data_IF_141261321508
#
_entry.id   IF_141261321508
#
_cell.length_a   1.000
_cell.length_b   1.000
_cell.length_c   1.000
_cell.angle_alpha   90.00
_cell.angle_beta   90.00
_cell.angle_gamma   90.00
#
_symmetry.space_group_name_H-M   'P 1'
#
loop_
_entity.id
_entity.type
_entity.pdbx_description
1 polymer ?
#
# COMPACT_ATOMS: atom_id res chain seq x y z
N UNK A 1 -27.78 -10.53 -19.18
CA UNK A 1 -27.17 -9.61 -20.21
C UNK A 1 -25.86 -10.44 -19.89
N UNK A 2 -25.41 -10.97 -20.61
CA UNK A 2 -24.15 -11.98 -20.93
C UNK A 2 -22.70 -11.13 -20.60
N UNK A 3 -21.80 -11.33 -19.54
CA UNK A 3 -20.33 -11.15 -20.01
C UNK A 3 -19.82 -11.89 -21.10
N UNK A 4 -19.21 -11.08 -21.56
CA UNK A 4 -18.04 -11.88 -22.98
C UNK A 4 -16.91 -12.73 -22.31
N UNK A 5 -17.06 -13.99 -22.19
CA UNK A 5 -15.87 -14.79 -22.04
C UNK A 5 -14.92 -14.03 -23.30
N UNK A 6 -13.84 -13.38 -22.43
CA UNK A 6 -12.60 -13.63 -23.56
C UNK A 6 -11.39 -14.69 -23.38
N UNK A 7 -11.75 -15.60 -24.02
CA UNK A 7 -10.44 -16.63 -24.69
C UNK A 7 -9.29 -16.15 -25.76
N UNK A 8 -8.35 -15.92 -24.87
CA UNK A 8 -6.85 -15.26 -25.21
C UNK A 8 -6.49 -16.67 -26.24
N UNK A 9 -6.68 -16.86 -27.75
CA UNK A 9 -5.86 -17.54 -28.63
C UNK A 9 -4.49 -16.65 -28.84
N UNK A 10 -3.92 -17.74 -28.00
CA UNK A 10 -2.33 -16.50 -28.03
C UNK A 10 -1.96 -16.66 -29.84
N UNK A 11 -1.11 -15.85 -30.10
CA UNK A 11 -0.60 -16.01 -31.86
C UNK A 11 0.19 -16.72 -32.41
N UNK A 12 -0.38 -16.58 -33.43
CA UNK A 12 0.34 -17.83 -34.62
C UNK A 12 1.46 -17.60 -34.99
N UNK A 13 2.47 -18.45 -34.92
CA UNK A 13 3.85 -17.81 -34.96
C UNK A 13 4.08 -17.49 -36.26
N UNK A 14 4.31 -15.98 -36.64
CA UNK A 14 4.79 -15.05 -37.65
C UNK A 14 4.37 -14.32 -38.21
N UNK A 15 3.15 -13.57 -37.44
CA UNK A 15 2.60 -12.62 -37.14
C UNK A 15 3.02 -11.48 -36.20
N UNK A 16 4.11 -10.69 -37.05
CA UNK A 16 4.84 -9.00 -36.12
C UNK A 16 3.61 -8.58 -35.39
N UNK A 17 3.59 -8.92 -34.05
CA UNK A 17 2.76 -8.26 -33.20
C UNK A 17 2.95 -6.46 -33.62
N UNK A 18 1.98 -5.82 -34.32
CA UNK A 18 2.28 -4.17 -33.85
C UNK A 18 2.13 -4.21 -32.65
N UNK A 19 3.19 -3.30 -32.30
CA UNK A 19 3.43 -2.53 -30.94
C UNK A 19 1.68 -1.81 -30.64
N UNK A 20 0.90 -2.53 -30.32
CA UNK A 20 -0.54 -1.56 -29.49
C UNK A 20 0.50 -0.48 -28.11
N UNK A 21 1.16 0.24 -28.60
CA UNK A 21 1.53 1.17 -27.69
C UNK A 21 0.83 1.58 -26.92
N UNK A 22 2.18 1.63 -25.97
CA UNK A 22 2.13 2.10 -23.97
C UNK A 22 0.33 2.28 -23.86
N UNK A 23 -0.57 0.98 -23.80
CA UNK A 23 -1.78 1.04 -24.15
C UNK A 23 -2.26 2.03 -22.72
N UNK A 24 -2.25 2.95 -23.09
CA UNK A 24 -2.23 4.06 -21.58
C UNK A 24 -3.43 3.36 -20.72
N UNK A 25 -2.76 2.51 -19.30
CA UNK A 25 -3.82 1.51 -18.96
C UNK A 25 -4.88 2.15 -18.29
N UNK A 26 -4.98 4.01 -18.48
CA UNK A 26 -6.31 4.12 -18.46
C UNK A 26 -7.63 3.42 -18.82
N UNK A 27 -7.35 2.95 -19.91
CA UNK A 27 -8.62 2.21 -20.75
C UNK A 27 -8.81 0.72 -20.01
N UNK A 28 -7.97 0.06 -19.75
CA UNK A 28 -7.99 -1.16 -18.97
C UNK A 28 -8.32 -0.93 -16.93
N UNK A 29 -8.03 0.40 -16.76
CA UNK A 29 -8.29 1.08 -15.49
C UNK A 29 -9.68 1.69 -15.49
N UNK A 30 -10.31 2.02 -16.83
CA UNK A 30 -11.69 2.44 -17.02
C UNK A 30 -12.23 1.25 -16.13
N UNK A 31 -12.44 0.02 -16.19
CA UNK A 31 -12.98 -0.96 -15.38
C UNK A 31 -12.13 -1.51 -14.03
N UNK A 32 -11.14 -0.56 -13.89
CA UNK A 32 -10.51 -0.57 -12.25
C UNK A 32 -11.10 0.82 -11.41
N UNK A 33 -11.86 0.61 -10.91
CA UNK A 33 -12.34 1.22 -9.96
C UNK A 33 -12.08 2.92 -10.10
N UNK A 34 -13.29 3.47 -10.33
CA UNK A 34 -12.91 5.23 -10.58
C UNK A 34 -13.93 5.39 -9.18
N UNK A 35 -14.02 4.18 -8.47
CA UNK A 35 -14.25 4.53 -6.77
C UNK A 35 -13.36 4.37 -5.95
N UNK A 36 -12.96 5.67 -4.76
CA UNK A 36 -12.21 5.24 -3.71
C UNK A 36 -12.57 3.85 -3.70
N UNK A 37 -11.25 3.24 -2.96
CA UNK A 37 -11.20 1.99 -2.27
C UNK A 37 -12.26 2.09 -1.23
N UNK A 38 -13.70 1.04 -1.28
CA UNK A 38 -14.66 0.74 -0.51
C UNK A 38 -14.03 0.30 1.02
N UNK A 39 -13.69 0.60 1.47
CA UNK A 39 -13.38 0.81 2.64
C UNK A 39 -11.80 -0.22 2.72
N UNK A 40 -12.47 -0.94 4.45
CA UNK A 40 -11.34 -2.21 4.45
C UNK A 40 -12.25 -3.24 3.90
N UNK A 41 -11.28 -3.89 2.72
CA UNK A 41 -11.36 -5.41 2.19
C UNK A 41 -12.67 -6.00 3.42
N UNK A 42 -13.88 -6.75 2.54
CA UNK A 42 -14.51 -7.72 2.85
C UNK A 42 -13.72 -8.92 3.58
N UNK A 43 -13.95 -9.35 4.69
CA UNK A 43 -13.76 -10.37 5.22
C UNK A 43 -13.02 -11.10 4.45
N UNK A 44 -11.24 -11.52 5.06
CA UNK A 44 -10.09 -11.96 4.77
C UNK A 44 -10.13 -13.56 5.27
N UNK A 45 -9.71 -14.40 4.53
CA UNK A 45 -8.72 -15.93 5.19
C UNK A 45 -7.94 -15.87 5.80
N UNK A 46 -7.07 -14.31 5.77
CA UNK A 46 -6.05 -14.66 6.63
C UNK A 46 -6.05 -13.69 7.27
N UNK A 47 -5.60 -13.90 8.89
CA UNK A 47 -5.42 -13.01 9.58
C UNK A 47 -4.06 -12.38 9.90
N UNK A 48 -3.68 -11.14 9.97
CA UNK A 48 -2.28 -10.77 10.11
C UNK A 48 -1.83 -10.75 11.75
N UNK A 49 -1.52 -11.19 12.28
CA UNK A 49 -0.49 -11.05 13.69
C UNK A 49 0.93 -10.20 13.85
N UNK A 50 1.09 -9.73 14.72
CA UNK A 50 2.18 -8.52 14.79
C UNK A 50 2.72 -9.13 15.67
N UNK A 51 4.04 -10.12 16.07
CA UNK A 51 4.55 -10.50 17.21
C UNK A 51 5.64 -9.87 17.93
N UNK A 52 5.41 -10.10 18.99
CA UNK A 52 6.48 -9.05 20.34
C UNK A 52 7.19 -9.94 20.85
N UNK A 53 7.85 -9.43 21.33
CA UNK A 53 9.01 -10.34 22.28
C UNK A 53 8.23 -10.68 23.50
N UNK A 54 8.60 -11.60 24.12
CA UNK A 54 8.17 -12.13 25.00
C UNK A 54 8.51 -11.11 26.55
N UNK A 55 7.45 -11.01 27.33
CA UNK A 55 7.08 -9.96 28.35
C UNK A 55 7.16 -8.38 27.73
N UNK A 56 7.17 -8.14 26.47
CA UNK A 56 6.84 -7.21 25.92
C UNK A 56 5.57 -6.09 26.68
N UNK A 57 6.14 -5.03 27.59
CA UNK A 57 5.03 -4.25 27.79
C UNK A 57 4.44 -2.75 26.81
N UNK A 58 3.22 -2.84 26.97
CA UNK A 58 2.76 -1.65 26.31
C UNK A 58 3.59 -0.28 25.98
N UNK A 59 3.89 0.36 24.82
CA UNK A 59 4.67 1.64 24.60
C UNK A 59 3.50 2.43 24.54
N UNK A 60 3.88 3.65 25.21
CA UNK A 60 3.38 4.88 24.57
C UNK A 60 3.90 6.40 25.18
N UNK A 61 4.25 6.99 23.83
CA UNK A 61 4.76 7.85 23.53
C UNK A 61 4.35 9.37 23.44
N UNK A 62 4.28 10.18 23.85
CA UNK A 62 3.86 11.21 24.10
C UNK A 62 3.69 12.34 22.88
N UNK A 63 2.73 12.83 21.93
CA UNK A 63 2.80 13.25 20.42
C UNK A 63 3.78 14.23 20.72
N UNK A 64 4.55 14.39 19.20
CA UNK A 64 5.50 15.54 18.64
C UNK A 64 4.63 16.99 19.11
N UNK A 65 5.62 17.82 19.73
CA UNK A 65 4.82 19.26 19.28
C UNK A 65 4.76 19.52 17.86
N UNK A 66 3.59 20.25 17.51
CA UNK A 66 3.10 20.58 16.18
C UNK A 66 3.03 22.15 16.04
N UNK A 67 3.12 22.65 14.71
CA UNK A 67 2.83 23.66 13.98
C UNK A 67 0.99 24.20 14.23
N UNK A 68 0.85 25.09 14.36
CA UNK A 68 -0.55 25.30 13.88
C UNK A 68 -1.16 24.59 12.68
N UNK A 69 -0.27 24.74 11.76
CA UNK A 69 -0.63 24.36 10.09
C UNK A 69 -0.59 22.73 10.06
N UNK A 70 0.94 22.31 11.08
CA UNK A 70 0.85 20.57 10.69
C UNK A 70 -0.34 20.21 12.06
N UNK A 71 -0.78 20.75 12.45
CA UNK A 71 -1.84 20.12 13.21
C UNK A 71 -3.81 20.35 12.40
N UNK A 72 -3.95 21.22 11.45
CA UNK A 72 -4.78 21.33 10.94
C UNK A 72 -4.31 20.50 9.69
N UNK A 73 -3.53 19.98 9.86
CA UNK A 73 -3.54 19.02 8.44
C UNK A 73 -3.56 17.31 9.04
N UNK A 74 -2.71 17.33 9.94
CA UNK A 74 -3.19 15.88 11.12
C UNK A 74 -4.46 15.68 10.93
N UNK A 75 -5.22 16.92 11.30
CA UNK A 75 -6.96 16.50 11.45
C UNK A 75 -7.74 16.39 9.87
N UNK A 76 -7.10 16.99 9.51
CA UNK A 76 -7.86 17.07 7.88
C UNK A 76 -7.70 15.56 7.14
N UNK A 77 -6.23 15.13 7.36
CA UNK A 77 -5.39 13.38 7.13
C UNK A 77 -6.37 12.55 7.62
N UNK A 78 -6.46 12.43 9.00
CA UNK A 78 -7.16 11.85 10.38
C UNK A 78 -8.67 11.95 9.93
N UNK A 79 -9.11 12.48 9.63
CA UNK A 79 -10.79 12.58 8.86
C UNK A 79 -11.29 11.65 7.87
N UNK A 80 -9.93 11.95 6.71
CA UNK A 80 -10.27 11.34 5.94
C UNK A 80 -9.80 9.39 5.86
N UNK A 81 -8.85 9.10 6.86
CA UNK A 81 -8.65 8.05 7.06
C UNK A 81 -9.75 7.57 7.80
N UNK A 82 -10.09 7.77 8.46
CA UNK A 82 -11.71 7.36 9.14
C UNK A 82 -12.73 7.15 8.21
N UNK A 83 -13.23 8.36 7.69
CA UNK A 83 -14.14 7.75 6.22
C UNK A 83 -14.23 6.86 5.58
N UNK A 84 -12.63 6.90 4.73
CA UNK A 84 -12.02 5.53 4.49
C UNK A 84 -12.27 4.03 5.33
N UNK A 85 -12.45 4.59 6.80
CA UNK A 85 -12.55 3.32 7.65
C UNK A 85 -10.97 2.86 7.63
N UNK A 86 -9.82 3.38 7.24
CA UNK A 86 -8.66 2.54 7.40
C UNK A 86 -8.25 2.72 9.33
N UNK A 87 -8.86 4.11 9.57
CA UNK A 87 -8.80 3.61 11.52
C UNK A 87 -10.09 3.49 12.24
N UNK A 88 -9.59 3.56 13.27
CA UNK A 88 -11.00 4.11 14.39
C UNK A 88 -10.51 4.28 15.65
N UNK A 89 -11.35 4.86 16.56
CA UNK A 89 -10.92 5.61 17.71
C UNK A 89 -10.64 4.21 18.26
N UNK A 90 -9.86 4.12 19.48
CA UNK A 90 -9.42 3.07 20.27
C UNK A 90 -8.93 3.67 21.44
N UNK A 91 -8.95 2.58 22.73
CA UNK A 91 -8.73 3.15 23.98
C UNK A 91 -7.58 1.58 24.10
N UNK A 92 -6.49 2.58 23.56
CA UNK A 92 -5.19 1.29 23.68
C UNK A 92 -4.47 1.92 24.69
N UNK A 93 -3.54 0.85 25.08
CA UNK A 93 -2.56 1.06 26.35
C UNK A 93 -1.13 1.56 25.10
N UNK A 94 -1.51 1.61 24.12
CA UNK A 94 0.08 1.34 22.74
C UNK A 94 -0.52 2.78 22.23
N UNK A 95 0.49 3.71 21.98
CA UNK A 95 0.94 4.73 21.75
C UNK A 95 2.06 5.47 20.51
N UNK A 96 2.06 5.81 19.95
CA UNK A 96 2.97 6.35 18.90
C UNK A 96 2.90 7.62 18.54
N UNK A 97 3.71 8.63 18.23
CA UNK A 97 3.40 9.47 18.10
C UNK A 97 3.51 9.91 16.29
N UNK A 98 2.53 10.54 15.95
CA UNK A 98 2.59 11.18 14.66
C UNK A 98 3.79 12.13 14.07
N UNK A 99 4.77 12.31 13.20
CA UNK A 99 5.09 12.79 12.51
C UNK A 99 4.95 13.39 11.05
N UNK A 100 5.32 14.37 10.38
CA UNK A 100 4.89 15.37 9.15
C UNK A 100 6.09 14.96 8.34
N UNK A 101 6.39 14.61 7.23
CA UNK A 101 7.46 14.52 6.06
C UNK A 101 7.04 15.27 5.17
N UNK A 102 7.44 16.09 4.71
CA UNK A 102 7.34 17.13 3.63
C UNK A 102 8.09 16.34 1.67
N UNK A 103 6.98 16.34 1.54
CA UNK A 103 7.26 15.62 0.11
C UNK A 103 7.50 16.38 -1.22
N UNK A 104 7.90 16.25 -2.25
CA UNK A 104 8.97 16.78 -3.45
C UNK A 104 7.91 18.05 -3.64
N UNK A 105 6.26 17.59 -3.94
CA UNK A 105 5.70 18.43 -4.54
C UNK A 105 5.17 19.53 -3.06
N UNK A 106 5.93 19.62 -2.18
CA UNK A 106 5.67 20.16 -0.88
C UNK A 106 4.30 19.85 -0.12
N UNK A 107 3.60 18.86 -0.43
CA UNK A 107 2.53 18.19 0.72
C UNK A 107 3.40 17.88 1.66
N UNK A 108 2.54 17.55 2.73
CA UNK A 108 3.00 16.68 4.05
C UNK A 108 2.75 15.37 4.11
N UNK A 109 3.11 14.49 3.96
CA UNK A 109 3.07 13.22 4.86
C UNK A 109 3.29 12.34 5.93
N UNK A 110 1.28 12.14 6.64
CA UNK A 110 1.50 11.67 7.97
C UNK A 110 2.22 10.65 7.91
N UNK A 111 3.02 10.57 9.18
CA UNK A 111 3.90 9.30 9.11
C UNK A 111 4.19 9.10 10.84
N UNK A 112 3.50 7.84 11.12
CA UNK A 112 3.81 6.86 12.52
C UNK A 112 5.02 6.93 12.92
N UNK A 113 5.70 6.98 13.84
CA UNK A 113 7.21 6.70 14.28
C UNK A 113 6.91 5.13 15.44
N UNK A 114 6.94 4.44 14.42
CA UNK A 114 7.19 3.40 15.09
C UNK A 114 8.00 2.76 15.59
N UNK A 115 8.90 3.41 16.07
CA UNK A 115 10.07 3.30 16.65
C UNK A 115 10.54 2.09 17.19
N UNK A 116 10.18 2.38 18.52
CA UNK A 116 9.97 1.57 19.78
C UNK A 116 9.35 0.15 19.21
N UNK A 117 7.70 0.79 18.69
CA UNK A 117 7.52 -0.65 18.71
C UNK A 117 8.28 -1.97 17.66
N UNK A 118 8.87 -1.22 16.46
CA UNK A 118 9.77 -2.08 15.67
C UNK A 118 10.96 -2.89 16.29
N UNK A 119 11.40 -1.88 17.52
CA UNK A 119 12.56 -2.95 18.73
C UNK A 119 11.84 -3.97 19.11
N UNK A 120 10.09 -4.16 19.31
CA UNK A 120 9.79 -5.63 20.52
C UNK A 120 9.28 -6.22 19.56
N UNK A 121 9.02 -5.96 18.29
CA UNK A 121 8.35 -6.89 17.03
C UNK A 121 9.46 -7.79 17.01
N UNK A 122 8.93 -8.88 16.77
CA UNK A 122 9.61 -10.03 16.19
C UNK A 122 9.57 -10.30 14.67
N UNK A 123 10.79 -10.33 13.97
CA UNK A 123 10.99 -9.72 13.10
C UNK A 123 11.05 -10.85 11.77
N UNK A 124 9.46 -10.95 11.30
CA UNK A 124 9.76 -11.94 10.36
C UNK A 124 10.10 -11.52 8.85
N UNK A 125 11.52 -12.45 9.30
CA UNK A 125 12.79 -12.93 7.93
C UNK A 125 13.18 -13.32 6.96
N UNK A 126 11.65 -12.91 5.97
CA UNK A 126 11.81 -13.25 4.68
C UNK A 126 12.69 -12.30 4.13
N UNK A 127 13.30 -13.33 3.04
CA UNK A 127 14.35 -13.24 2.46
C UNK A 127 13.55 -11.82 1.14
N UNK A 128 13.51 -10.88 1.18
CA UNK A 128 13.20 -9.87 -0.16
C UNK A 128 14.17 -10.51 -1.53
N UNK A 129 13.86 -10.49 -2.38
CA UNK A 129 14.27 -11.17 -3.49
C UNK A 129 15.27 -10.15 -4.30
N UNK A 130 16.90 -10.16 -4.49
CA UNK A 130 17.49 -9.15 -4.89
C UNK A 130 17.15 -8.56 -6.37
N UNK A 131 17.12 -6.97 -6.52
CA UNK A 131 17.06 -6.39 -7.74
C UNK A 131 17.61 -7.01 -9.10
N UNK A 132 18.80 -7.78 -8.69
CA UNK A 132 19.61 -8.60 -10.00
C UNK A 132 18.94 -9.84 -10.32
N UNK A 133 18.31 -10.62 -8.84
CA UNK A 133 17.61 -11.72 -9.44
C UNK A 133 16.59 -11.60 -9.84
N UNK A 134 15.76 -10.73 -9.75
CA UNK A 134 14.83 -10.34 -10.58
C UNK A 134 15.18 -9.93 -11.66
N UNK A 135 15.70 -9.24 -12.00
CA UNK A 135 16.05 -9.11 -13.37
C UNK A 135 17.12 -10.42 -14.22
N UNK A 136 17.23 -11.33 -13.79
CA UNK A 136 18.06 -12.36 -14.05
C UNK A 136 16.73 -13.19 -15.09
N UNK A 137 15.72 -12.94 -13.86
CA UNK A 137 14.38 -13.76 -14.24
C UNK A 137 13.77 -13.43 -15.36
N UNK A 138 14.01 -12.43 -15.58
CA UNK A 138 13.37 -11.44 -16.97
C UNK A 138 14.19 -11.47 -17.67
N UNK A 139 15.08 -12.02 -18.20
CA UNK A 139 16.00 -12.42 -19.12
C UNK A 139 15.09 -12.71 -20.37
N UNK A 140 15.82 -12.15 -21.50
CA UNK A 140 14.68 -13.12 -22.54
C UNK A 140 13.45 -12.99 -22.75
N UNK A 141 12.60 -11.87 -21.73
CA UNK A 141 11.46 -11.09 -22.14
C UNK A 141 11.90 -9.92 -23.16
N UNK A 142 10.92 -9.82 -23.87
CA UNK A 142 10.39 -8.87 -24.62
C UNK A 142 9.89 -7.40 -24.58
N UNK A 143 8.90 -7.90 -23.88
CA UNK A 143 7.68 -6.86 -23.49
C UNK A 143 7.66 -6.75 -21.58
N UNK A 144 7.31 -5.72 -21.18
CA UNK A 144 7.42 -5.49 -19.81
C UNK A 144 6.21 -4.69 -19.93
N UNK A 145 5.80 -4.84 -18.58
CA UNK A 145 4.51 -4.24 -18.09
C UNK A 145 4.61 -3.63 -16.33
N UNK A 146 4.74 -3.24 -15.98
CA UNK A 146 4.58 -2.29 -14.36
C UNK A 146 3.38 -2.02 -13.80
N UNK A 147 3.02 -3.02 -12.95
CA UNK A 147 1.40 -2.43 -12.14
C UNK A 147 1.66 -1.47 -10.46
N UNK A 148 1.41 -0.62 -10.09
CA UNK A 148 1.52 0.07 -9.15
C UNK A 148 0.22 0.12 -8.14
N UNK A 149 0.22 -0.84 -7.09
CA UNK A 149 -1.13 -0.94 -6.01
C UNK A 149 -1.30 0.27 -5.19
N UNK A 150 -2.06 1.19 -5.53
CA UNK A 150 -2.54 2.21 -4.95
C UNK A 150 -3.01 1.74 -3.18
N UNK A 151 -2.20 2.55 -2.74
CA UNK A 151 -2.22 2.34 -1.07
C UNK A 151 -2.35 1.00 -0.82
N UNK A 152 -1.23 0.16 -1.20
CA UNK A 152 -1.15 -1.29 -1.37
C UNK A 152 -1.22 -1.95 0.57
N UNK A 153 -0.62 -0.77 0.78
CA UNK A 153 -1.05 -1.43 2.68
C UNK A 153 -2.10 -1.79 2.86
N UNK A 154 -3.01 -0.54 2.81
CA UNK A 154 -4.36 -0.04 3.40
C UNK A 154 -5.46 -1.47 2.56
N UNK A 155 -4.69 -2.22 1.20
CA UNK A 155 -5.53 -3.16 1.22
C UNK A 155 -4.70 -4.53 1.88
N UNK A 156 -4.72 -4.70 2.88
CA UNK A 156 -3.76 -5.73 3.75
C UNK A 156 -4.85 -5.94 4.50
#
# INVERSE_FOLDING_TARGET
IHAPEFIYHGSLPGKSIQIISALQARTLLSYGCEDELLGIPLVREVEFSIELILGAEPISKAPYRMAPIELKELKDQLQELLEQGFIRPSVSPWGAPVLFVKKKDGSMRLCIDYHELNKITIRNCYPLPRIDDLFDELHGAMHFSKIDLRSGYHQL
#
